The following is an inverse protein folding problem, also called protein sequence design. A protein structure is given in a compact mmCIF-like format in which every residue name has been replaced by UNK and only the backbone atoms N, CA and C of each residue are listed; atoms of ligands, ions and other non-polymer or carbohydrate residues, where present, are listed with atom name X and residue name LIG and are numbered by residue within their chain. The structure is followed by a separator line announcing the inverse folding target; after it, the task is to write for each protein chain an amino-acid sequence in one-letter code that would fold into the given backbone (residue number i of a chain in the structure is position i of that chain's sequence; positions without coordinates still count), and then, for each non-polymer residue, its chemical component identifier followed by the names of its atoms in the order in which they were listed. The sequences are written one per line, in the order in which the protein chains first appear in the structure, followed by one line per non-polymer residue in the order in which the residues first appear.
data_IF_571443836103
#
_entry.id   IF_571443836103
#
_cell.length_a   1.000
_cell.length_b   1.000
_cell.length_c   1.000
_cell.angle_alpha   90.00
_cell.angle_beta   90.00
_cell.angle_gamma   90.00
#
_symmetry.space_group_name_H-M   'P 1'
#
loop_
_entity.id
_entity.type
_entity.pdbx_description
1 polymer ?
#
# COMPACT_ATOMS: atom_id res chain seq x y z
N UNK A 1 5.55 4.51 12.06
CA UNK A 1 5.36 5.84 11.91
C UNK A 1 3.87 6.13 10.80
N UNK A 2 3.27 6.47 10.50
CA UNK A 2 1.80 7.17 9.87
C UNK A 2 2.21 6.43 8.05
N UNK A 3 3.10 7.06 7.89
CA UNK A 3 3.13 6.88 6.28
C UNK A 3 3.71 5.11 6.07
N UNK A 4 4.08 4.04 6.77
CA UNK A 4 3.37 2.74 6.61
C UNK A 4 2.94 2.27 6.86
N UNK A 5 1.71 2.68 7.64
CA UNK A 5 0.42 1.92 8.33
C UNK A 5 -0.50 2.60 6.27
N UNK A 6 -0.16 3.69 6.19
CA UNK A 6 -0.82 4.15 4.79
C UNK A 6 -0.57 3.03 3.73
N UNK A 7 0.55 3.34 3.12
CA UNK A 7 1.00 2.34 2.45
C UNK A 7 0.62 0.49 2.52
N UNK A 8 0.39 0.32 4.04
CA UNK A 8 0.22 -1.48 4.17
C UNK A 8 -1.44 -0.90 3.48
N UNK A 9 -1.94 -0.06 4.34
CA UNK A 9 -3.50 0.03 3.51
C UNK A 9 -3.92 -0.26 2.19
N UNK A 10 -2.90 1.02 1.67
CA UNK A 10 -3.20 0.80 -0.36
C UNK A 10 -2.85 -0.39 -0.67
N UNK A 11 -1.97 -1.71 -0.12
CA UNK A 11 -1.39 -2.68 -0.68
C UNK A 11 -2.70 -3.71 -0.28
N UNK A 12 -3.35 -3.60 0.80
CA UNK A 12 -4.47 -4.77 0.76
C UNK A 12 -5.58 -4.35 0.10
N UNK A 13 -5.77 -2.78 0.19
CA UNK A 13 -6.69 -2.32 -0.97
C UNK A 13 -6.59 -2.76 -2.45
N UNK A 14 -4.92 -2.77 -3.36
CA UNK A 14 -5.49 -3.01 -4.25
C UNK A 14 -5.48 -4.15 -4.46
N UNK A 15 -4.78 -5.58 -3.49
CA UNK A 15 -5.56 -7.01 -3.40
C UNK A 15 -6.98 -7.25 -3.69
N UNK A 16 -7.33 -6.25 -2.76
CA UNK A 16 -9.05 -6.85 -2.69
C UNK A 16 -9.77 -6.45 -4.19
N UNK A 17 -9.34 -4.96 -4.65
CA UNK A 17 -9.84 -4.87 -5.94
C UNK A 17 -9.54 -5.98 -6.81
N UNK A 18 -8.24 -6.12 -6.61
CA UNK A 18 -7.89 -7.16 -8.11
C UNK A 18 -8.82 -8.92 -7.56
N UNK A 19 -9.00 -9.16 -6.44
CA UNK A 19 -9.60 -10.10 -6.22
C UNK A 19 -11.30 -9.73 -6.76
N UNK A 20 -11.79 -8.73 -6.19
CA UNK A 20 -13.09 -8.59 -6.32
C UNK A 20 -13.63 -8.48 -7.45
N UNK A 21 -12.50 -7.80 -8.71
CA UNK A 21 -12.99 -7.45 -9.75
C UNK A 21 -12.84 -8.87 -10.61
N UNK A 22 -12.23 -9.96 -10.04
CA UNK A 22 -12.21 -10.62 -11.04
C UNK A 22 -10.54 -10.42 -12.21
N UNK A 23 -9.56 -9.75 -11.79
CA UNK A 23 -8.95 -9.32 -13.07
C UNK A 23 -7.89 -10.36 -12.98
N UNK A 24 -7.37 -11.16 -11.79
CA UNK A 24 -6.67 -12.14 -11.61
C UNK A 24 -7.48 -12.96 -10.93
N UNK A 25 -7.58 -14.74 -11.07
CA UNK A 25 -7.44 -15.71 -10.82
C UNK A 25 -7.83 -15.94 -9.58
N UNK A 26 -9.26 -16.42 -8.72
CA UNK A 26 -9.15 -16.30 -7.55
C UNK A 26 -8.22 -16.85 -6.67
N UNK A 27 -8.00 -18.11 -7.04
CA UNK A 27 -6.63 -18.94 -6.78
C UNK A 27 -5.87 -18.84 -7.09
N UNK A 28 -4.83 -17.57 -7.12
CA UNK A 28 -3.80 -16.84 -6.99
C UNK A 28 -3.65 -15.75 -5.76
N UNK A 29 -4.62 -16.30 -5.10
CA UNK A 29 -5.23 -15.11 -3.72
C UNK A 29 -5.08 -15.94 -2.37
N UNK A 30 -4.47 -15.54 -1.16
CA UNK A 30 -4.73 -16.19 -0.02
C UNK A 30 -4.84 -15.47 0.83
N UNK A 31 -5.62 -15.59 1.58
CA UNK A 31 -6.30 -15.30 3.54
C UNK A 31 -5.33 -14.96 4.22
N UNK A 32 -5.13 -13.78 4.65
CA UNK A 32 -4.54 -13.25 5.47
C UNK A 32 -4.90 -12.43 6.94
N UNK A 33 -4.63 -12.81 8.29
CA UNK A 33 -5.60 -12.45 9.26
C UNK A 33 -4.57 -11.12 9.38
N UNK A 34 -5.16 -9.84 9.30
CA UNK A 34 -4.52 -8.60 9.83
C UNK A 34 -5.61 -7.71 10.20
N UNK A 35 -5.32 -7.11 11.57
CA UNK A 35 -6.33 -5.93 12.16
C UNK A 35 -7.48 -6.42 12.63
N UNK A 36 -7.31 -7.56 12.68
CA UNK A 36 -8.57 -9.05 13.08
C UNK A 36 -9.96 -8.90 11.99
N UNK A 37 -9.23 -8.48 10.92
CA UNK A 37 -10.04 -8.76 9.56
C UNK A 37 -9.44 -9.79 8.77
N UNK A 38 -9.82 -10.84 7.34
CA UNK A 38 -9.51 -11.34 6.63
C UNK A 38 -9.24 -10.87 5.61
N UNK A 39 -8.34 -10.57 5.55
CA UNK A 39 -8.09 -9.96 4.01
C UNK A 39 -7.02 -11.07 2.99
N UNK A 40 -7.46 -10.51 1.60
CA UNK A 40 -6.94 -11.02 0.61
C UNK A 40 -5.75 -10.37 0.15
N UNK A 41 -4.36 -11.63 -0.17
CA UNK A 41 -3.31 -10.96 -1.07
C UNK A 41 -2.54 -11.83 -1.93
N UNK A 42 -2.32 -11.90 -2.95
CA UNK A 42 -2.25 -12.44 -4.25
C UNK A 42 -0.71 -13.25 -4.01
N UNK A 43 -1.11 -14.41 -4.12
CA UNK A 43 0.69 -15.23 -4.89
C UNK A 43 1.51 -15.41 -5.60
N UNK A 44 0.80 -14.45 -6.62
CA UNK A 44 1.72 -14.59 -8.14
C UNK A 44 2.62 -13.96 -7.75
N UNK A 45 3.74 -14.41 -7.78
CA UNK A 45 5.32 -14.06 -8.14
C UNK A 45 5.18 -12.52 -8.84
N UNK A 46 5.07 -12.40 -10.20
CA UNK A 46 5.00 -11.58 -10.99
C UNK A 46 4.44 -10.10 -10.52
N UNK A 47 2.89 -10.75 -10.31
CA UNK A 47 1.98 -9.38 -9.75
C UNK A 47 2.64 -9.41 -8.12
N UNK A 48 3.19 -10.13 -7.29
CA UNK A 48 3.57 -9.63 -5.81
C UNK A 48 4.93 -8.25 -5.71
N UNK A 49 5.53 -8.82 -6.83
CA UNK A 49 6.74 -8.00 -7.77
C UNK A 49 6.38 -6.37 -7.95
N UNK A 50 5.29 -6.40 -8.84
CA UNK A 50 4.78 -5.21 -9.33
C UNK A 50 4.24 -4.10 -7.94
N UNK A 51 3.37 -4.83 -7.38
CA UNK A 51 2.85 -3.99 -6.11
C UNK A 51 3.77 -3.62 -5.00
N UNK A 52 4.85 -4.42 -4.94
CA UNK A 52 5.92 -3.92 -4.03
C UNK A 52 6.52 -2.98 -4.72
N UNK A 53 6.88 -2.92 -5.82
CA UNK A 53 7.52 -1.07 -6.69
C UNK A 53 6.29 -0.22 -6.61
N UNK A 54 4.96 -0.54 -6.40
CA UNK A 54 3.92 0.40 -6.87
C UNK A 54 3.92 1.28 -5.31
N UNK A 55 3.96 -0.07 -4.15
CA UNK A 55 3.65 0.20 -2.44
C UNK A 55 5.21 0.89 -2.27
N UNK A 56 5.99 0.62 -2.86
CA UNK A 56 7.55 1.46 -2.33
C UNK A 56 7.59 2.66 -2.93
N UNK A 57 7.41 2.97 -4.51
CA UNK A 57 6.77 4.31 -4.92
C UNK A 57 5.98 5.16 -3.98
N UNK A 58 4.96 5.05 -3.65
CA UNK A 58 3.69 5.67 -2.97
C UNK A 58 4.07 5.65 -1.38
N UNK A 59 5.07 5.10 -0.61
CA UNK A 59 6.18 4.84 0.24
C UNK A 59 6.90 6.18 -0.08
N UNK A 60 7.88 6.65 -0.67
CA UNK A 60 8.42 7.83 -0.92
C UNK A 60 7.71 9.23 -1.09
N UNK A 61 6.58 8.88 -2.15
CA UNK A 61 5.63 9.83 -2.05
C UNK A 61 4.93 10.66 -0.25
N UNK A 62 4.71 9.91 0.59
CA UNK A 62 3.92 9.94 1.33
C UNK A 62 4.94 10.22 2.27
N UNK A 63 6.47 10.44 2.44
CA UNK A 63 7.65 10.58 3.10
C UNK A 63 7.92 12.14 2.40
N UNK A 64 7.83 12.16 1.25
CA UNK A 64 8.19 13.78 0.74
C UNK A 64 7.12 14.67 1.05
N UNK A 65 5.45 13.83 1.34
CA UNK A 65 4.81 15.13 1.59
C UNK A 65 4.51 15.64 3.08
N UNK A 66 5.14 14.04 3.89
CA UNK A 66 5.07 14.51 5.53
C UNK A 66 6.25 15.62 5.47
N UNK A 67 7.53 15.72 4.96
CA UNK A 67 8.38 16.58 4.94
C UNK A 67 8.17 17.97 4.35
N UNK A 68 7.08 18.21 3.14
CA UNK A 68 6.43 19.51 3.13
C UNK A 68 5.92 20.05 4.20
N UNK A 69 5.23 19.77 5.22
CA UNK A 69 4.30 19.98 6.35
C UNK A 69 5.34 20.64 7.35
N UNK A 70 6.73 20.54 7.26
CA UNK A 70 7.76 20.96 8.84
C UNK A 70 8.63 21.65 8.06
N UNK A 71 8.52 21.84 6.45
CA UNK A 71 9.32 23.62 6.10
C UNK A 71 8.62 25.04 5.83
N UNK A 72 8.14 24.78 6.95
CA UNK A 72 6.98 25.94 6.70
C UNK A 72 7.06 26.93 7.78
N UNK A 73 8.23 27.03 8.90
CA UNK A 73 8.07 28.43 9.23
C UNK A 73 10.02 29.04 9.98
N UNK A 74 9.96 29.57 8.69
CA UNK A 74 11.24 30.20 8.72
C UNK A 74 10.90 31.68 7.54
N UNK A 75 10.09 32.00 7.94
CA UNK A 75 9.56 33.69 7.55
C UNK A 75 9.35 34.07 8.94
N UNK A 76 10.34 34.64 9.26
CA UNK A 76 9.73 36.10 10.28
C UNK A 76 11.38 36.84 9.90
N UNK A 77 10.38 37.95 9.45
CA UNK A 77 11.17 39.29 9.54
C UNK A 77 12.34 39.28 10.37
#
# INVERSE_FOLDING_TARGET
GAPRSVAEFFSFGINSILYQRGIYPSETFTRVQKYGLTLLVTTDPELIKYLNNVVDQLKEWLYKCSVHETGGSHLKY
#
